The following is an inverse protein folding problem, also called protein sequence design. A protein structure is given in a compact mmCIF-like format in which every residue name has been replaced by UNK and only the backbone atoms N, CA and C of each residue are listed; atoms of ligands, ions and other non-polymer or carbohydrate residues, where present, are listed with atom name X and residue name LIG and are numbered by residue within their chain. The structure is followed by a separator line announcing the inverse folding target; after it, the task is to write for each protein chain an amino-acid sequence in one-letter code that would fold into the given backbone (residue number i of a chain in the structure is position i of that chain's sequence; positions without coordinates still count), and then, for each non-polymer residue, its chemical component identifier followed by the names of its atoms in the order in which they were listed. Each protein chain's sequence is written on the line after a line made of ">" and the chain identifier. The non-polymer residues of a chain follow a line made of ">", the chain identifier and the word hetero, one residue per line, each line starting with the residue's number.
data_IF_685023862547
#
_entry.id   IF_685023862547
#
_cell.length_a   1.000
_cell.length_b   1.000
_cell.length_c   1.000
_cell.angle_alpha   90.00
_cell.angle_beta   90.00
_cell.angle_gamma   90.00
#
_symmetry.space_group_name_H-M   'P 1'
#
loop_
_entity.id
_entity.type
_entity.pdbx_description
1 polymer ?
#
# COMPACT_ATOMS: atom_id res chain seq x y z
N UNK A 1 -7.91 35.92 -14.61
CA UNK A 1 -8.71 34.28 -14.64
C UNK A 1 -9.74 33.48 -14.38
N UNK A 2 -9.95 33.39 -15.76
CA UNK A 2 -11.53 32.33 -16.13
C UNK A 2 -11.86 31.18 -14.91
N UNK A 3 -12.87 32.31 -14.51
CA UNK A 3 -13.66 30.91 -13.65
C UNK A 3 -13.90 29.56 -14.62
N UNK A 4 -13.18 28.62 -14.63
CA UNK A 4 -13.70 27.27 -15.30
C UNK A 4 -14.97 27.01 -14.25
N UNK A 5 -16.15 27.23 -15.07
CA UNK A 5 -17.34 27.00 -15.20
C UNK A 5 -17.56 25.00 -14.18
N UNK A 6 -17.21 25.09 -12.99
CA UNK A 6 -17.12 23.77 -12.41
C UNK A 6 -18.41 22.74 -12.76
N UNK A 7 -17.63 21.56 -13.30
CA UNK A 7 -18.79 20.66 -13.86
C UNK A 7 -19.54 19.60 -12.26
N UNK A 8 -20.43 20.47 -12.15
CA UNK A 8 -20.93 19.72 -10.93
C UNK A 8 -21.61 17.92 -10.92
N UNK A 9 -21.48 17.75 -12.29
CA UNK A 9 -21.88 16.23 -12.33
C UNK A 9 -20.60 15.55 -12.29
N UNK A 10 -19.53 16.25 -12.74
CA UNK A 10 -18.01 15.21 -12.25
C UNK A 10 -17.86 15.47 -10.91
N UNK A 11 -18.32 16.64 -9.96
CA UNK A 11 -17.95 16.74 -8.87
C UNK A 11 -18.41 15.68 -8.21
N UNK A 12 -19.41 15.33 -8.37
CA UNK A 12 -20.31 14.65 -7.74
C UNK A 12 -19.76 12.93 -8.20
N UNK A 13 -19.09 12.77 -9.09
CA UNK A 13 -18.38 11.46 -9.39
C UNK A 13 -17.36 11.29 -8.71
N UNK A 14 -16.66 12.27 -8.78
CA UNK A 14 -15.29 12.38 -7.70
C UNK A 14 -16.10 12.12 -6.30
N UNK A 15 -16.98 12.86 -5.84
CA UNK A 15 -17.72 12.08 -4.19
C UNK A 15 -16.52 12.38 -2.99
N UNK A 16 -15.68 13.70 -3.46
CA UNK A 16 -14.47 13.45 -2.47
C UNK A 16 -14.96 15.21 -1.77
N UNK A 17 -14.80 15.15 -0.47
CA UNK A 17 -15.32 16.01 0.30
C UNK A 17 -14.41 17.28 0.21
N UNK A 18 -14.97 18.44 0.35
CA UNK A 18 -14.04 19.72 -0.67
C UNK A 18 -13.00 20.10 -1.66
N UNK A 19 -13.46 19.12 -2.67
CA UNK A 19 -13.20 19.29 -3.93
C UNK A 19 -14.19 19.64 -4.86
N UNK A 20 -14.13 20.40 -6.01
CA UNK A 20 -14.64 20.76 -7.13
C UNK A 20 -13.81 20.13 -8.31
N UNK A 21 -14.45 19.75 -9.59
CA UNK A 21 -13.88 19.48 -10.29
C UNK A 21 -14.13 20.77 -11.64
N UNK A 22 -12.88 21.27 -12.41
CA UNK A 22 -13.49 22.34 -13.02
C UNK A 22 -12.98 21.88 -14.25
N UNK A 23 -11.90 21.04 -14.74
CA UNK A 23 -11.93 20.46 -16.02
C UNK A 23 -11.75 18.94 -16.01
N UNK A 24 -12.22 18.19 -17.44
CA UNK A 24 -11.90 16.81 -17.65
C UNK A 24 -11.37 16.69 -18.57
N UNK A 25 -10.20 15.68 -18.94
CA UNK A 25 -9.48 15.42 -20.39
C UNK A 25 -9.24 13.95 -20.21
N UNK A 26 -9.46 13.35 -21.30
CA UNK A 26 -8.92 11.80 -21.50
C UNK A 26 -7.56 11.81 -22.11
N UNK A 27 -6.72 11.43 -21.59
CA UNK A 27 -5.46 11.29 -21.97
C UNK A 27 -5.17 9.94 -22.30
N UNK A 28 -4.83 9.22 -23.18
CA UNK A 28 -4.28 7.70 -23.34
C UNK A 28 -5.06 6.45 -22.91
N UNK A 29 -6.19 6.84 -22.59
CA UNK A 29 -7.38 6.15 -22.44
C UNK A 29 -7.62 6.45 -20.75
N UNK A 30 -7.17 7.38 -20.01
CA UNK A 30 -6.85 7.79 -18.89
C UNK A 30 -8.03 8.78 -18.45
N UNK A 31 -8.80 8.91 -17.51
CA UNK A 31 -9.54 10.13 -17.14
C UNK A 31 -9.06 10.74 -15.95
N UNK A 32 -8.61 12.29 -17.22
CA UNK A 32 -7.77 13.31 -16.13
C UNK A 32 -8.85 14.46 -15.56
N UNK A 33 -8.43 14.86 -14.16
CA UNK A 33 -9.59 15.43 -13.59
C UNK A 33 -8.78 16.85 -13.22
N UNK A 34 -8.80 17.64 -13.51
CA UNK A 34 -8.51 18.76 -12.82
C UNK A 34 -9.13 19.17 -11.62
N UNK A 35 -9.07 19.02 -10.49
CA UNK A 35 -9.49 19.81 -9.04
C UNK A 35 -8.92 20.64 -8.31
N UNK A 36 -9.46 21.45 -7.79
CA UNK A 36 -9.50 22.62 -6.67
C UNK A 36 -10.23 21.97 -5.08
N UNK A 37 -9.45 22.54 -4.26
CA UNK A 37 -10.17 22.78 -3.02
C UNK A 37 -11.36 23.94 -3.24
N UNK A 38 -12.38 23.75 -2.52
CA UNK A 38 -13.35 24.91 -1.98
C UNK A 38 -13.30 25.62 -1.10
N UNK A 39 -12.50 25.19 -0.45
CA UNK A 39 -11.67 26.50 1.05
C UNK A 39 -10.75 27.50 -0.28
N UNK A 40 -11.16 28.62 -0.02
CA UNK A 40 -10.68 29.86 0.04
C UNK A 40 -9.48 30.64 0.76
N UNK A 41 -10.00 30.10 2.00
CA UNK A 41 -9.57 31.18 3.26
C UNK A 41 -8.54 29.83 4.19
N UNK A 42 -6.94 30.31 4.35
CA UNK A 42 -5.90 29.83 5.34
C UNK A 42 -5.90 30.88 6.19
N UNK A 43 -5.80 30.68 7.42
CA UNK A 43 -4.44 31.22 8.74
C UNK A 43 -3.17 30.94 8.23
N UNK A 44 -2.19 31.40 9.01
CA UNK A 44 -0.87 31.64 9.27
C UNK A 44 -0.98 30.63 10.71
N UNK A 45 -0.22 29.55 10.46
CA UNK A 45 -0.39 28.85 11.92
C UNK A 45 1.22 29.44 12.83
N UNK A 46 1.86 30.34 12.56
CA UNK A 46 2.32 31.12 13.36
C UNK A 46 2.21 32.06 14.04
N UNK A 47 1.16 33.10 13.41
CA UNK A 47 0.71 34.31 14.14
C UNK A 47 -0.86 34.45 14.11
N UNK A 48 -1.55 33.79 13.35
CA UNK A 48 -3.01 33.69 12.97
C UNK A 48 -3.55 34.12 11.81
N UNK A 49 -2.58 35.53 11.48
CA UNK A 49 -3.02 36.37 10.12
C UNK A 49 -3.73 35.41 8.99
N UNK A 50 -4.62 35.98 8.40
CA UNK A 50 -4.94 35.13 7.13
C UNK A 50 -4.20 35.46 6.12
N UNK A 51 -4.03 34.52 5.23
CA UNK A 51 -3.20 34.22 4.53
C UNK A 51 -3.24 35.18 3.41
N UNK A 52 -2.47 34.99 2.35
CA UNK A 52 -2.68 35.41 1.02
C UNK A 52 -1.73 34.71 0.02
N UNK A 53 -2.93 34.63 -0.83
CA UNK A 53 -2.55 33.95 -2.46
C UNK A 53 -0.75 33.94 -3.41
N UNK A 54 -0.01 32.89 -2.87
CA UNK A 54 0.94 33.03 -3.14
C UNK A 54 1.21 31.60 -4.70
N UNK A 55 0.18 32.06 -5.77
CA UNK A 55 0.09 31.18 -6.89
C UNK A 55 -0.17 29.49 -6.20
N UNK A 56 -0.47 28.97 -7.66
CA UNK A 56 -0.26 27.30 -7.47
C UNK A 56 0.92 26.49 -7.93
N UNK A 57 0.67 24.97 -7.49
CA UNK A 57 0.93 24.08 -8.08
C UNK A 57 0.37 22.99 -8.19
N UNK A 58 0.54 22.03 -9.43
CA UNK A 58 -0.54 20.92 -9.55
C UNK A 58 0.47 19.42 -9.23
N UNK A 59 -0.23 18.94 -8.69
CA UNK A 59 0.43 17.36 -8.40
C UNK A 59 -0.93 16.44 -8.64
N UNK A 60 -0.68 15.74 -9.28
CA UNK A 60 -0.86 14.34 -10.60
C UNK A 60 -1.21 13.43 -9.06
N UNK A 61 -2.31 12.59 -9.20
CA UNK A 61 -2.49 11.74 -8.09
C UNK A 61 -3.11 10.69 -8.77
N UNK A 62 -2.84 9.53 -8.97
CA UNK A 62 -4.03 8.24 -9.61
C UNK A 62 -4.58 8.36 -8.24
N UNK A 63 -6.23 7.44 -8.74
CA UNK A 63 -7.38 7.72 -7.82
C UNK A 63 -8.34 6.67 -8.55
N UNK A 64 -9.46 6.23 -7.31
CA UNK A 64 -10.69 5.29 -8.01
C UNK A 64 -11.08 5.34 -9.16
N UNK A 65 -11.07 4.36 -10.19
CA UNK A 65 -11.48 4.66 -11.46
C UNK A 65 -12.56 5.11 -11.94
N UNK A 66 -13.15 5.56 -12.54
CA UNK A 66 -14.40 6.34 -12.67
C UNK A 66 -15.55 5.20 -14.19
N UNK A 67 -16.14 4.58 -13.72
CA UNK A 67 -16.95 3.90 -15.53
C UNK A 67 -16.10 3.13 -15.61
N UNK A 68 -15.35 2.26 -15.15
CA UNK A 68 -13.95 1.32 -15.40
C UNK A 68 -13.01 2.00 -16.32
N UNK A 69 -12.78 3.26 -16.44
CA UNK A 69 -11.73 3.85 -16.57
C UNK A 69 -10.12 4.04 -15.43
N UNK A 70 -9.53 4.54 -15.25
CA UNK A 70 -8.52 4.45 -14.74
C UNK A 70 -8.18 6.09 -14.30
N UNK A 71 -8.30 6.80 -13.17
CA UNK A 71 -8.82 8.05 -13.18
C UNK A 71 -7.68 8.94 -12.58
N UNK A 72 -6.75 9.72 -13.13
CA UNK A 72 -6.05 11.15 -12.58
C UNK A 72 -6.57 12.17 -11.58
N UNK A 73 -6.37 12.26 -10.65
CA UNK A 73 -6.48 13.83 -10.30
C UNK A 73 -5.58 14.92 -10.52
N UNK A 74 -5.84 15.27 -11.19
CA UNK A 74 -4.88 16.61 -11.30
C UNK A 74 -5.22 17.80 -10.08
N UNK A 75 -4.55 17.66 -9.04
CA UNK A 75 -4.83 18.86 -8.11
C UNK A 75 -4.11 19.99 -8.10
N UNK A 76 -4.91 20.90 -8.28
CA UNK A 76 -4.08 22.78 -8.63
C UNK A 76 -4.63 23.09 -6.93
N UNK A 77 -3.24 22.77 -6.25
CA UNK A 77 -3.17 23.27 -5.08
C UNK A 77 -2.38 24.77 -4.95
N UNK A 78 -3.13 25.22 -3.73
CA UNK A 78 -2.78 26.69 -3.51
C UNK A 78 -1.18 26.95 -2.91
N UNK A 79 -0.60 27.72 -3.17
CA UNK A 79 0.46 27.94 -2.21
C UNK A 79 -0.06 29.76 -1.50
N UNK A 80 0.39 29.41 -0.19
CA UNK A 80 -0.12 30.56 0.62
C UNK A 80 1.14 30.91 1.10
N UNK A 81 0.76 32.62 1.68
CA UNK A 81 2.01 33.45 2.28
C UNK A 81 1.23 34.07 3.34
N UNK A 82 2.24 34.13 4.09
CA UNK A 82 1.67 35.23 5.96
C UNK A 82 2.45 36.69 4.80
N UNK A 83 1.50 37.42 5.55
CA UNK A 83 1.75 38.84 5.45
C UNK A 83 2.14 39.59 6.47
N UNK A 84 2.40 39.12 7.43
CA UNK A 84 3.27 39.44 8.32
C UNK A 84 4.49 39.61 8.09
N UNK A 85 5.21 40.68 8.31
CA UNK A 85 6.59 40.82 7.79
C UNK A 85 8.19 39.77 8.89
N UNK A 86 7.36 39.92 9.83
CA UNK A 86 8.68 39.38 11.01
C UNK A 86 7.88 37.45 11.37
N UNK A 87 6.50 37.11 10.34
CA UNK A 87 6.57 35.95 10.70
C UNK A 87 7.37 35.06 10.15
N UNK A 88 8.08 33.66 10.77
CA UNK A 88 8.58 32.72 10.51
C UNK A 88 8.45 31.73 9.74
N UNK A 89 7.07 31.77 9.64
CA UNK A 89 6.28 30.90 8.63
C UNK A 89 6.18 31.50 6.97
N UNK A 90 6.47 32.62 6.47
CA UNK A 90 6.40 32.78 5.73
C UNK A 90 6.00 32.48 4.35
N UNK A 91 6.10 30.78 3.96
CA UNK A 91 4.84 30.24 2.95
C UNK A 91 4.94 28.83 3.62
N UNK A 92 3.77 28.13 2.68
CA UNK A 92 2.98 26.58 2.76
C UNK A 92 2.26 26.46 1.62
N UNK A 93 2.31 25.29 1.16
CA UNK A 93 1.27 24.37 0.50
C UNK A 93 0.03 24.34 0.98
N UNK A 94 -1.05 24.30 0.29
CA UNK A 94 -2.04 23.85 0.88
C UNK A 94 -2.34 22.60 1.02
N UNK A 95 -2.91 21.83 2.27
CA UNK A 95 -3.05 20.02 2.65
C UNK A 95 -4.24 20.11 2.87
N UNK A 96 -4.39 18.37 2.31
CA UNK A 96 -5.77 17.80 2.18
C UNK A 96 -5.69 16.59 3.27
N UNK A 97 -6.44 16.08 4.07
CA UNK A 97 -6.92 14.61 4.36
C UNK A 97 -6.80 13.56 3.26
N UNK A 98 -7.96 13.88 2.03
CA UNK A 98 -8.25 13.09 1.46
C UNK A 98 -7.17 12.93 0.68
N UNK A 99 -5.52 13.91 0.42
CA UNK A 99 -4.52 14.16 -0.93
C UNK A 99 -3.95 14.19 0.59
N UNK A 100 -2.37 13.33 1.09
CA UNK A 100 -1.75 13.61 1.55
C UNK A 100 -0.29 14.70 0.49
N UNK A 101 0.44 14.72 1.94
CA UNK A 101 1.66 15.30 1.30
C UNK A 101 2.45 14.26 0.55
N UNK A 102 3.08 14.83 -1.04
CA UNK A 102 3.79 13.83 -1.70
C UNK A 102 3.25 12.54 -1.71
N UNK A 103 1.72 12.53 -1.91
CA UNK A 103 1.25 11.37 -1.75
C UNK A 103 0.84 11.05 -3.65
N UNK A 104 1.29 9.83 -3.60
CA UNK A 104 1.07 9.13 -5.01
C UNK A 104 -0.30 8.50 -4.89
N UNK A 105 -1.28 8.43 -4.41
CA UNK A 105 -2.33 7.85 -4.62
C UNK A 105 -2.93 9.15 -3.81
N UNK A 106 -4.54 8.89 -4.12
CA UNK A 106 -5.84 9.57 -3.12
C UNK A 106 -5.73 8.87 -1.99
N UNK A 107 -6.73 9.11 -0.97
CA UNK A 107 -6.14 8.39 0.26
C UNK A 107 -7.47 7.42 0.35
N UNK A 108 -8.88 7.40 -0.67
CA UNK A 108 -10.12 6.11 -0.60
C UNK A 108 -9.42 5.53 -1.73
N UNK A 109 -8.73 5.95 -2.70
CA UNK A 109 -7.97 4.82 -3.77
C UNK A 109 -6.54 3.85 -2.73
N UNK A 110 -6.29 4.50 -1.79
CA UNK A 110 -5.60 3.53 -1.23
C UNK A 110 -6.42 2.30 -0.63
N UNK A 111 -7.35 2.88 0.57
CA UNK A 111 -7.89 2.14 0.92
C UNK A 111 -9.04 1.16 0.14
N UNK A 112 -9.09 1.57 -0.82
CA UNK A 112 -9.37 0.77 -2.23
C UNK A 112 -8.80 -0.59 -2.45
N UNK A 113 -7.23 0.03 -2.77
CA UNK A 113 -6.10 -1.24 -2.73
C UNK A 113 -6.21 -1.56 -2.00
N UNK A 114 -6.17 -1.60 -0.75
CA UNK A 114 -5.92 -2.20 0.86
C UNK A 114 -7.01 -3.44 0.70
N UNK A 115 -8.40 -3.15 0.17
CA UNK A 115 -9.56 -3.97 -0.01
C UNK A 115 -8.91 -5.03 -0.91
N UNK A 116 -9.01 -4.96 -1.49
CA UNK A 116 -8.85 -5.68 -2.55
C UNK A 116 -8.04 -6.66 -2.41
N UNK A 117 -6.55 -6.59 -1.64
CA UNK A 117 -5.47 -6.99 -1.02
C UNK A 117 -6.65 -8.06 0.20
N UNK A 118 -6.96 -7.24 1.02
CA UNK A 118 -7.10 -7.67 2.42
C UNK A 118 -8.20 -8.64 2.23
N UNK A 119 -9.53 -8.34 1.38
CA UNK A 119 -10.84 -8.30 1.47
C UNK A 119 -11.35 -9.62 0.63
N UNK A 120 -10.59 -9.41 -0.78
CA UNK A 120 -11.15 -10.05 -2.46
C UNK A 120 -9.91 -10.51 -2.48
N UNK A 121 -8.76 -10.93 -1.95
CA UNK A 121 -7.64 -12.20 -2.52
C UNK A 121 -6.62 -11.74 -3.24
N UNK A 122 -6.85 -10.78 -3.37
CA UNK A 122 -5.78 -9.57 -4.86
C UNK A 122 -4.42 -9.98 -4.23
N UNK A 123 -3.59 -10.55 -5.12
CA UNK A 123 -2.28 -9.91 -4.82
C UNK A 123 -1.68 -8.35 -4.83
N UNK A 124 -0.71 -8.18 -3.78
CA UNK A 124 -0.15 -6.67 -3.81
C UNK A 124 -0.27 -6.09 -5.21
N UNK A 125 1.13 -7.44 -6.43
CA UNK A 125 0.98 -6.78 -7.30
C UNK A 125 -0.33 -6.53 -8.19
N UNK A 126 -1.01 -7.30 -8.38
CA UNK A 126 -2.24 -7.31 -9.13
C UNK A 126 -3.14 -5.89 -9.04
N UNK A 127 -3.42 -5.60 -7.52
CA UNK A 127 -4.01 -4.40 -7.49
C UNK A 127 -3.22 -3.32 -7.67
N UNK A 128 -1.18 -3.34 -7.56
CA UNK A 128 -0.70 -2.16 -7.87
C UNK A 128 -0.57 -2.17 -9.57
N UNK A 129 -0.77 -2.95 -10.31
CA UNK A 129 -1.24 -2.59 -11.70
C UNK A 129 -2.34 -1.79 -11.85
N UNK A 130 -3.94 -2.44 -11.21
CA UNK A 130 -5.12 -1.88 -11.09
C UNK A 130 -4.90 -0.08 -10.72
N UNK A 131 -4.06 0.12 -10.12
CA UNK A 131 -3.86 1.69 -9.95
C UNK A 131 -2.47 2.29 -10.40
N UNK A 132 -2.19 1.55 -11.48
CA UNK A 132 -0.56 2.06 -11.77
C UNK A 132 0.28 2.30 -11.14
N UNK A 133 0.74 1.77 -10.24
CA UNK A 133 1.69 2.51 -9.26
C UNK A 133 2.53 0.94 -9.14
N UNK A 134 3.72 1.83 -8.14
CA UNK A 134 4.67 0.72 -8.10
C UNK A 134 4.52 -0.48 -6.45
N UNK A 135 5.21 -1.60 -6.89
CA UNK A 135 4.52 -2.53 -5.89
C UNK A 135 4.99 -1.94 -4.61
N UNK A 136 6.53 -1.11 -4.20
CA UNK A 136 6.01 -0.41 -2.88
C UNK A 136 5.17 0.38 -2.22
N UNK A 137 4.22 1.35 -2.91
CA UNK A 137 3.62 1.83 -3.07
C UNK A 137 2.20 1.53 -2.49
N UNK A 138 2.04 0.17 -3.29
CA UNK A 138 0.86 -0.59 -3.15
C UNK A 138 0.91 -1.39 -1.42
N UNK A 139 2.07 -1.95 -1.23
CA UNK A 139 2.70 -2.73 -0.16
C UNK A 139 2.44 -1.91 0.73
N UNK A 140 2.65 -0.43 0.88
CA UNK A 140 2.35 0.54 2.01
C UNK A 140 1.83 1.31 2.21
N UNK A 141 0.32 0.87 1.10
CA UNK A 141 -1.27 1.51 1.53
C UNK A 141 -1.68 0.14 1.78
N UNK A 142 -1.56 -0.80 1.42
CA UNK A 142 -1.72 -2.24 2.41
C UNK A 142 -1.74 -2.33 4.12
N UNK A 143 -0.03 -1.98 3.94
CA UNK A 143 0.10 -1.89 5.32
C UNK A 143 -0.56 -1.04 6.20
N UNK A 144 -0.53 0.57 5.93
CA UNK A 144 -1.28 1.55 6.52
C UNK A 144 -2.74 1.33 6.88
N UNK A 145 -3.55 -0.10 6.48
CA UNK A 145 -4.92 -0.49 6.33
C UNK A 145 -5.27 -1.63 6.81
N UNK A 146 -4.17 -2.13 7.13
CA UNK A 146 -4.39 -3.86 7.86
C UNK A 146 -3.77 -3.55 9.23
N UNK A 147 -5.13 -4.21 9.86
CA UNK A 147 -4.68 -4.44 11.82
C UNK A 147 -3.62 -5.29 11.18
N UNK A 148 -2.74 -5.47 12.03
CA UNK A 148 -1.85 -6.70 12.31
C UNK A 148 -2.51 -7.59 13.51
N UNK A 149 -3.19 -8.70 13.07
CA UNK A 149 -3.71 -9.67 13.58
C UNK A 149 -2.67 -10.32 14.65
N UNK A 150 -1.37 -10.19 14.15
CA UNK A 150 -0.56 -10.92 15.26
C UNK A 150 -0.08 -10.22 16.43
N UNK A 151 -0.63 -8.71 16.49
CA UNK A 151 -0.18 -8.04 17.72
C UNK A 151 -1.15 -8.08 18.50
N UNK A 152 -2.55 -8.92 18.23
CA UNK A 152 -3.56 -8.97 19.01
C UNK A 152 -3.32 -9.99 20.34
N UNK A 153 -3.25 -9.72 21.89
CA UNK A 153 -2.11 -10.25 22.76
C UNK A 153 -3.86 -11.94 22.23
N UNK A 154 -5.30 -11.66 22.53
CA UNK A 154 -5.52 -12.96 22.60
C UNK A 154 -5.39 -13.58 21.54
N UNK A 155 -5.12 -13.65 20.43
CA UNK A 155 -4.84 -14.56 18.97
C UNK A 155 -4.70 -15.81 19.38
N UNK A 156 -4.14 -15.90 20.65
CA UNK A 156 -3.84 -17.58 20.81
C UNK A 156 -4.60 -18.11 22.16
N UNK A 157 -5.23 -17.72 22.29
CA UNK A 157 -6.75 -17.89 23.21
C UNK A 157 -7.64 -18.62 22.43
N UNK A 158 -7.74 -19.87 22.79
CA UNK A 158 -8.70 -21.44 22.24
C UNK A 158 -8.01 -21.86 20.77
N UNK A 159 -6.56 -21.97 20.62
CA UNK A 159 -5.93 -22.25 19.83
C UNK A 159 -5.94 -23.82 19.72
N UNK A 160 -6.61 -24.80 19.11
CA UNK A 160 -6.60 -26.27 19.71
C UNK A 160 -5.35 -26.83 18.38
N UNK A 161 -5.39 -26.71 17.10
CA UNK A 161 -4.55 -27.21 16.39
C UNK A 161 -3.89 -25.97 15.09
N UNK A 162 -2.36 -25.59 15.37
CA UNK A 162 -1.60 -25.36 14.25
C UNK A 162 -0.92 -25.86 13.17
N UNK A 163 -1.06 -24.97 12.05
CA UNK A 163 -0.39 -25.18 10.69
C UNK A 163 0.91 -24.44 10.69
N UNK A 164 1.83 -25.11 10.18
CA UNK A 164 2.87 -24.11 9.96
C UNK A 164 3.16 -24.30 8.65
N UNK A 165 3.76 -23.14 8.09
CA UNK A 165 4.85 -23.13 6.75
C UNK A 165 5.78 -22.54 6.33
N UNK A 166 6.49 -23.23 5.98
CA UNK A 166 8.16 -22.13 5.18
C UNK A 166 7.91 -21.84 4.28
N UNK A 167 8.03 -20.18 3.91
CA UNK A 167 8.30 -19.39 2.82
C UNK A 167 10.13 -18.32 2.93
N UNK A 168 10.56 -19.30 1.84
CA UNK A 168 11.75 -18.25 1.43
C UNK A 168 10.97 -17.26 0.88
N UNK A 169 11.62 -15.98 1.83
CA UNK A 169 10.90 -14.93 1.57
C UNK A 169 11.79 -14.00 0.97
N UNK A 170 13.37 -14.11 1.26
CA UNK A 170 14.79 -13.33 0.30
C UNK A 170 15.68 -14.71 -0.39
N UNK A 171 15.54 -14.66 -1.61
CA UNK A 171 16.93 -15.30 -2.09
C UNK A 171 18.13 -14.53 -1.55
N UNK A 172 19.09 -15.36 -1.42
CA UNK A 172 20.93 -14.80 -1.25
C UNK A 172 20.99 -14.00 -2.70
N UNK A 173 21.48 -12.68 -1.80
CA UNK A 173 22.30 -11.70 -2.37
C UNK A 173 23.95 -11.15 -2.19
N UNK A 174 24.77 -10.50 -3.01
CA UNK A 174 25.95 -10.12 -2.42
C UNK A 174 25.84 -9.81 -0.77
N UNK A 175 24.82 -8.99 -0.38
CA UNK A 175 24.78 -8.56 0.88
C UNK A 175 23.93 -8.99 1.72
N UNK A 176 22.93 -10.22 1.85
CA UNK A 176 22.40 -11.04 2.21
C UNK A 176 21.81 -12.44 2.18
N UNK A 177 22.27 -13.16 3.44
CA UNK A 177 21.89 -14.34 2.95
C UNK A 177 20.24 -14.91 2.66
N UNK A 178 20.21 -15.87 2.46
CA UNK A 178 18.76 -16.47 2.05
C UNK A 178 18.51 -16.16 3.47
N UNK A 179 16.98 -15.56 3.42
CA UNK A 179 15.76 -15.53 4.68
C UNK A 179 14.84 -16.31 4.37
N UNK A 180 14.39 -17.11 5.85
CA UNK A 180 13.20 -17.82 5.42
C UNK A 180 12.27 -16.94 6.72
N UNK A 181 11.62 -17.40 6.15
CA UNK A 181 9.75 -17.31 7.28
C UNK A 181 8.80 -17.97 7.44
N UNK A 182 8.82 -18.31 8.88
CA UNK A 182 7.76 -19.71 9.10
C UNK A 182 6.71 -18.80 9.34
N UNK A 183 5.69 -18.90 8.62
CA UNK A 183 3.89 -18.56 9.34
C UNK A 183 3.59 -19.78 10.08
N UNK A 184 2.88 -19.30 11.07
CA UNK A 184 2.00 -20.22 12.33
C UNK A 184 0.70 -20.07 12.19
N UNK A 185 0.10 -21.07 11.83
CA UNK A 185 -1.20 -20.22 11.26
C UNK A 185 -2.32 -21.30 12.59
N UNK A 186 -3.29 -20.83 12.85
CA UNK A 186 -5.07 -21.69 13.80
C UNK A 186 -5.36 -22.55 12.37
N UNK A 187 -5.29 -23.52 12.31
CA UNK A 187 -6.12 -24.39 11.46
C UNK A 187 -7.54 -24.25 11.40
N UNK A 188 -8.46 -23.69 12.51
CA UNK A 188 -9.73 -23.66 12.74
C UNK A 188 -10.33 -22.61 12.34
N UNK A 189 -9.62 -21.34 13.02
CA UNK A 189 -10.05 -20.23 12.93
C UNK A 189 -9.64 -19.69 11.41
N UNK A 190 -8.37 -19.80 10.80
CA UNK A 190 -7.39 -19.64 9.35
C UNK A 190 -7.14 -18.22 9.71
N UNK A 191 -6.37 -18.01 10.81
CA UNK A 191 -6.09 -16.49 11.37
C UNK A 191 -4.43 -17.05 11.58
N UNK A 192 -3.43 -15.87 10.97
CA UNK A 192 -2.10 -15.63 11.74
C UNK A 192 -1.80 -15.90 12.99
N UNK A 193 -1.44 -16.57 13.48
CA UNK A 193 -1.01 -16.31 14.47
C UNK A 193 0.85 -16.00 15.27
N UNK A 194 1.15 -16.04 13.98
CA UNK A 194 2.73 -15.27 14.23
C UNK A 194 3.51 -15.65 12.53
N UNK A 195 4.47 -14.76 12.33
CA UNK A 195 5.13 -14.80 11.12
C UNK A 195 7.16 -14.52 12.29
N UNK A 196 7.77 -15.43 12.04
CA UNK A 196 8.63 -15.48 12.50
C UNK A 196 10.04 -15.65 11.34
N UNK A 197 11.15 -15.10 11.46
CA UNK A 197 12.16 -14.90 10.57
C UNK A 197 12.93 -16.29 10.98
N UNK A 198 13.19 -17.31 10.28
CA UNK A 198 13.88 -18.78 10.09
C UNK A 198 13.42 -19.32 9.35
N UNK A 199 13.86 -20.82 9.33
CA UNK A 199 13.20 -21.85 8.74
C UNK A 199 12.88 -22.69 10.56
N UNK A 200 11.33 -23.82 9.52
CA UNK A 200 10.38 -24.26 10.39
C UNK A 200 10.85 -25.00 11.85
N UNK A 201 12.14 -25.69 11.39
CA UNK A 201 13.45 -26.77 12.45
C UNK A 201 13.50 -26.22 13.47
N UNK A 202 14.06 -24.77 13.21
CA UNK A 202 14.62 -24.07 13.97
C UNK A 202 13.69 -23.16 15.34
N UNK A 203 12.98 -22.68 14.14
CA UNK A 203 11.48 -21.47 14.72
C UNK A 203 10.73 -22.07 15.78
N UNK A 204 10.28 -23.29 15.03
CA UNK A 204 8.91 -23.65 15.48
C UNK A 204 9.01 -24.83 17.42
N UNK A 205 10.14 -25.30 17.66
CA UNK A 205 10.38 -25.84 19.04
C UNK A 205 10.78 -24.80 19.99
N UNK A 206 11.11 -22.98 19.77
CA UNK A 206 11.47 -22.31 20.19
C UNK A 206 10.24 -21.66 20.49
N UNK A 207 9.56 -21.20 19.45
CA UNK A 207 8.07 -20.87 19.08
C UNK A 207 7.01 -21.46 20.59
N UNK A 208 7.02 -22.94 20.72
CA UNK A 208 6.35 -23.67 21.15
C UNK A 208 6.36 -23.45 22.84
N UNK A 209 8.34 -22.96 23.20
CA UNK A 209 8.62 -23.21 24.41
C UNK A 209 8.31 -22.02 25.31
N UNK A 210 8.21 -20.41 24.22
CA UNK A 210 7.64 -19.47 24.55
C UNK A 210 6.17 -19.44 25.31
N UNK A 211 5.49 -20.32 24.70
CA UNK A 211 4.36 -20.09 25.57
C UNK A 211 3.80 -21.53 26.83
N UNK A 212 4.86 -22.11 26.83
CA UNK A 212 4.98 -23.18 28.18
C UNK A 212 4.29 -24.50 27.61
N UNK A 213 4.36 -25.41 28.47
CA UNK A 213 3.60 -26.86 28.27
C UNK A 213 1.76 -26.44 28.84
N UNK A 214 1.24 -25.80 29.48
CA UNK A 214 -0.20 -25.35 29.89
C UNK A 214 -0.84 -24.89 28.73
N UNK A 215 -0.58 -24.06 27.84
CA UNK A 215 -0.62 -23.47 26.43
C UNK A 215 -0.81 -25.18 25.52
N UNK A 216 0.82 -25.85 25.02
CA UNK A 216 0.87 -27.04 24.54
C UNK A 216 -0.53 -28.16 24.79
N UNK A 217 -0.73 -28.09 25.97
CA UNK A 217 -1.60 -29.14 26.00
C UNK A 217 -0.73 -30.31 26.82
N UNK A 218 0.28 -30.13 27.24
CA UNK A 218 1.13 -31.45 27.63
C UNK A 218 2.66 -31.29 28.13
N UNK A 219 3.34 -31.56 29.44
CA UNK A 219 4.26 -31.40 29.55
C UNK A 219 5.91 -31.61 29.12
N UNK A 220 5.54 -31.82 27.53
CA UNK A 220 6.59 -32.05 26.85
C UNK A 220 6.78 -30.71 25.51
N UNK A 221 7.28 -29.71 25.41
CA UNK A 221 7.23 -28.84 24.53
C UNK A 221 7.43 -29.76 23.08
N UNK A 222 6.15 -29.78 22.36
CA UNK A 222 6.10 -30.72 20.76
C UNK A 222 5.12 -31.32 21.11
N UNK A 223 4.20 -31.47 21.70
CA UNK A 223 2.69 -32.45 21.50
C UNK A 223 1.62 -30.96 21.63
N UNK A 224 1.91 -29.68 20.64
CA UNK A 224 0.27 -29.66 20.64
C UNK A 224 -0.28 -30.68 19.60
N UNK A 225 -1.85 -30.97 19.75
CA UNK A 225 -2.64 -31.43 19.07
C UNK A 225 -2.37 -31.79 17.34
N UNK A 226 -2.58 -32.58 16.49
CA UNK A 226 -2.12 -32.69 15.20
C UNK A 226 -1.30 -31.84 14.78
N UNK A 227 0.12 -31.37 14.60
CA UNK A 227 0.58 -30.54 13.85
C UNK A 227 0.10 -31.49 12.43
N UNK A 228 -0.95 -30.81 12.09
CA UNK A 228 -0.93 -31.11 10.23
C UNK A 228 -0.11 -30.53 9.74
N UNK A 229 1.22 -31.31 9.08
CA UNK A 229 2.04 -30.67 7.83
C UNK A 229 0.93 -30.58 6.43
N UNK A 230 0.81 -29.68 6.25
CA UNK A 230 -0.26 -29.24 4.93
C UNK A 230 1.15 -29.78 3.94
N UNK A 231 1.16 -30.52 2.62
CA UNK A 231 1.81 -30.91 1.96
C UNK A 231 1.97 -29.93 0.63
N UNK A 232 3.46 -30.35 0.52
CA UNK A 232 4.22 -28.79 -0.12
C UNK A 232 3.43 -28.98 -1.18
N UNK A 233 2.86 -27.83 -1.99
CA UNK A 233 2.54 -27.78 -3.58
C UNK A 233 3.62 -28.51 -4.18
N UNK A 234 3.31 -28.12 -5.50
CA UNK A 234 3.80 -28.54 -6.39
C UNK A 234 5.03 -27.53 -7.05
N UNK A 235 6.34 -27.58 -6.65
CA UNK A 235 7.55 -26.66 -6.55
C UNK A 235 7.39 -26.24 -8.36
N UNK A 236 7.14 -24.64 -8.55
CA UNK A 236 7.53 -24.07 -9.57
C UNK A 236 8.55 -24.57 -10.37
N UNK A 237 8.65 -25.18 -11.38
CA UNK A 237 9.41 -25.38 -11.99
C UNK A 237 10.77 -23.99 -12.16
N UNK A 238 11.99 -24.37 -12.72
CA UNK A 238 12.59 -23.05 -12.69
C UNK A 238 12.48 -22.52 -14.10
N UNK A 239 12.10 -21.27 -13.64
CA UNK A 239 11.53 -20.26 -15.57
C UNK A 239 13.37 -20.47 -16.33
N UNK A 240 12.36 -21.35 -17.28
CA UNK A 240 13.99 -21.14 -18.17
C UNK A 240 14.10 -19.96 -19.33
N UNK A 241 15.22 -19.55 -18.65
CA UNK A 241 16.02 -18.58 -19.05
C UNK A 241 15.81 -18.59 -20.54
N UNK A 242 15.44 -18.09 -21.50
CA UNK A 242 15.45 -17.97 -22.63
C UNK A 242 16.57 -17.03 -23.20
N UNK A 243 18.31 -17.73 -22.77
CA UNK A 243 19.25 -17.29 -23.65
C UNK A 243 19.13 -16.87 -24.93
N UNK A 244 18.36 -16.03 -25.56
CA UNK A 244 18.52 -15.06 -26.48
C UNK A 244 19.69 -14.80 -27.45
N UNK A 245 20.65 -15.71 -28.28
CA UNK A 245 22.03 -15.82 -28.58
C UNK A 245 21.35 -14.23 -29.60
N UNK A 246 22.28 -13.21 -29.07
CA UNK A 246 22.61 -12.13 -30.27
C UNK A 246 23.65 -12.29 -30.93
N UNK A 247 22.82 -12.80 -32.12
CA UNK A 247 23.79 -12.97 -33.48
C UNK A 247 24.73 -11.57 -33.89
N UNK A 248 25.76 -11.46 -33.79
CA UNK A 248 26.79 -10.21 -34.29
C UNK A 248 26.92 -10.38 -35.52
N UNK A 249 25.80 -9.39 -36.26
CA UNK A 249 26.39 -9.56 -37.88
C UNK A 249 27.37 -8.15 -37.56
N UNK A 250 28.53 -8.31 -38.26
CA UNK A 250 29.67 -7.54 -38.22
C UNK A 250 29.41 -6.95 -39.99
N UNK A 251 28.13 -5.57 -39.76
CA UNK A 251 29.00 -5.07 -41.36
C UNK A 251 30.36 -4.69 -41.57
N UNK A 252 30.83 -5.67 -43.00
CA UNK A 252 32.07 -5.04 -43.59
C UNK A 252 31.86 -4.05 -44.35
N UNK A 253 32.78 -2.86 -44.46
CA UNK A 253 32.29 -2.33 -45.70
C UNK A 253 32.79 -2.54 -46.93
N UNK A 254 32.26 -2.19 -48.03
CA UNK A 254 32.25 -1.96 -49.36
C UNK A 254 31.63 -1.58 -50.38
#
# INVERSE_FOLDING_TARGET
>A
MSVIQGSRGATALVGMSGFVVGAEQIVDGELWLFVETTSDFAGCWGCGARAVGHGRTTTKVPDLPISGRPTVLCWSKRRWECPVEDCEVKTWSEESCEIRSRAVLSERARKRLAAMVNQEGFSVAAAAVEFGVGWHTANQAVADHTDPHVDDPARLEGVEAIGVDEKRFLNATPTSRTRFTTQIVDLDRHVILDVVEGRFRDVLGRWLRERGSDWCGGDTPGDIGPVRRIPEGPRRPPSQSHSGSRSSSRHQTG
#
